data_IF_332190706745
#
_entry.id   IF_332190706745
#
_cell.length_a   1.000
_cell.length_b   1.000
_cell.length_c   1.000
_cell.angle_alpha   90.00
_cell.angle_beta   90.00
_cell.angle_gamma   90.00
#
_symmetry.space_group_name_H-M   'P 1'
#
loop_
_entity.id
_entity.type
_entity.pdbx_description
1 polymer ?
#
# COMPACT_ATOMS: atom_id res chain seq x y z
N UNK A 1 -3.01 -10.05 -21.20
CA UNK A 1 -2.57 -8.75 -19.98
C UNK A 1 -4.00 -8.42 -19.41
N UNK A 2 -4.77 -8.37 -18.49
CA UNK A 2 -5.54 -7.84 -17.96
C UNK A 2 -5.38 -6.24 -17.58
N UNK A 3 -6.47 -5.90 -17.55
CA UNK A 3 -6.22 -4.07 -17.06
C UNK A 3 -7.29 -4.17 -16.06
N UNK A 4 -6.84 -3.58 -15.32
CA UNK A 4 -7.93 -3.43 -14.15
C UNK A 4 -8.29 -1.72 -13.84
N UNK A 5 -9.19 -0.75 -13.81
CA UNK A 5 -9.30 0.23 -13.78
C UNK A 5 -9.72 0.26 -11.94
N UNK A 6 -8.04 1.19 -11.52
CA UNK A 6 -8.34 0.96 -10.10
C UNK A 6 -9.36 2.03 -9.30
N UNK A 7 -9.80 2.82 -10.35
CA UNK A 7 -10.41 4.41 -9.89
C UNK A 7 -12.11 3.64 -9.51
N UNK A 8 -12.05 2.91 -10.51
CA UNK A 8 -13.44 2.20 -10.35
C UNK A 8 -13.72 1.14 -9.19
N UNK A 9 -12.48 0.84 -8.60
CA UNK A 9 -12.49 -0.45 -7.51
C UNK A 9 -12.57 0.33 -6.22
N UNK A 10 -11.93 1.86 -6.11
CA UNK A 10 -11.90 2.23 -5.10
C UNK A 10 -13.21 2.30 -3.73
N UNK A 11 -12.78 2.72 -2.72
CA UNK A 11 -14.14 2.26 -2.14
C UNK A 11 -13.16 2.44 -0.62
N UNK A 12 -14.10 3.30 0.77
CA UNK A 12 -13.55 3.51 1.69
C UNK A 12 -14.53 2.71 2.81
N UNK A 13 -14.13 2.20 3.81
CA UNK A 13 -14.77 1.35 5.22
C UNK A 13 -14.19 2.04 6.07
N UNK A 14 -15.12 2.06 7.44
CA UNK A 14 -14.62 2.90 8.32
C UNK A 14 -13.78 1.54 9.54
N UNK A 15 -13.75 0.62 8.63
CA UNK A 15 -12.76 -0.19 9.18
C UNK A 15 -11.43 -1.13 8.02
N UNK A 16 -10.42 -1.26 8.51
CA UNK A 16 -9.24 -1.51 7.31
C UNK A 16 -9.96 -3.14 6.51
N UNK A 17 -10.46 -2.68 4.96
CA UNK A 17 -10.75 -3.62 4.28
C UNK A 17 -10.16 -3.46 3.21
N UNK A 18 -9.29 -4.38 2.90
CA UNK A 18 -7.97 -4.31 1.49
C UNK A 18 -9.24 -5.07 0.72
N UNK A 19 -9.03 -4.44 -0.07
CA UNK A 19 -9.90 -5.41 -1.78
C UNK A 19 -9.13 -6.03 -2.59
N UNK A 20 -9.14 -7.12 -2.64
CA UNK A 20 -8.69 -7.96 -3.37
C UNK A 20 -8.30 -7.75 -4.79
N UNK A 21 -7.55 -7.20 -5.95
CA UNK A 21 -8.06 -7.08 -7.26
C UNK A 21 -7.25 -8.47 -7.70
N UNK A 22 -6.09 -8.91 -7.50
CA UNK A 22 -5.80 -10.47 -7.97
C UNK A 22 -4.85 -11.47 -6.93
N UNK A 23 -5.48 -12.68 -7.07
CA UNK A 23 -4.63 -13.60 -6.62
C UNK A 23 -4.01 -14.24 -7.34
N UNK A 24 -2.80 -15.12 -7.14
CA UNK A 24 -1.90 -15.84 -7.85
C UNK A 24 -1.54 -16.69 -6.70
N UNK A 25 -0.50 -17.89 -7.52
CA UNK A 25 -0.15 -18.62 -5.88
C UNK A 25 0.94 -17.86 -5.17
N UNK A 26 1.94 -17.58 -6.41
CA UNK A 26 3.19 -16.74 -5.64
C UNK A 26 2.78 -15.56 -4.89
N UNK A 27 1.61 -14.01 -5.13
CA UNK A 27 1.41 -13.23 -4.81
C UNK A 27 -0.13 -12.84 -4.58
N UNK A 28 -0.32 -11.74 -4.29
CA UNK A 28 -1.55 -10.92 -3.56
C UNK A 28 -1.61 -9.52 -4.53
N UNK A 29 -2.01 -9.01 -5.22
CA UNK A 29 -2.31 -7.42 -5.07
C UNK A 29 -4.08 -6.72 -4.33
N UNK A 30 -3.61 -6.38 -2.99
CA UNK A 30 -4.70 -5.40 -2.88
C UNK A 30 -4.43 -4.18 -3.04
N UNK A 31 -5.79 -3.75 -3.44
CA UNK A 31 -6.14 -1.83 -2.65
C UNK A 31 -6.44 -1.51 -1.60
N UNK A 32 -5.78 -0.82 -1.22
CA UNK A 32 -6.43 -0.73 -0.02
C UNK A 32 -6.86 1.27 -0.17
N UNK A 33 -8.14 1.20 0.53
CA UNK A 33 -8.49 2.29 0.49
C UNK A 33 -8.49 3.32 2.33
N UNK A 34 -7.83 3.81 2.63
CA UNK A 34 -7.54 4.76 3.53
C UNK A 34 -8.30 5.90 4.20
N UNK A 35 -9.40 6.01 5.46
CA UNK A 35 -9.79 7.08 5.65
C UNK A 35 -9.13 7.93 6.72
N UNK A 36 -8.20 9.06 6.60
CA UNK A 36 -7.59 9.77 7.38
C UNK A 36 -7.26 9.66 9.40
N UNK A 37 -6.51 9.07 9.42
CA UNK A 37 -6.52 8.56 10.90
C UNK A 37 -6.88 6.64 11.01
N UNK A 38 -6.70 6.37 10.00
CA UNK A 38 -6.87 4.80 10.43
C UNK A 38 -5.45 4.36 10.11
N UNK A 39 -5.39 3.12 10.00
CA UNK A 39 -3.92 2.67 10.77
C UNK A 39 -4.47 1.17 10.13
N UNK A 40 -2.99 0.61 9.39
CA UNK A 40 -2.59 -0.56 9.26
C UNK A 40 -1.48 -1.27 10.10
N UNK A 41 -2.41 -1.81 11.44
CA UNK A 41 -1.39 -1.99 12.29
C UNK A 41 -0.72 -3.27 12.30
N UNK A 42 1.00 -3.62 12.46
CA UNK A 42 1.49 -4.49 12.45
C UNK A 42 1.37 -5.82 12.31
N UNK A 43 1.50 -6.57 11.53
CA UNK A 43 0.57 -8.10 11.60
C UNK A 43 1.77 -8.66 10.20
N UNK A 44 1.74 -9.95 11.23
CA UNK A 44 2.45 -11.04 9.83
C UNK A 44 2.07 -11.18 8.53
N UNK A 45 2.86 -10.43 8.06
CA UNK A 45 3.06 -11.09 6.30
C UNK A 45 4.20 -11.10 5.96
N UNK A 46 4.32 -11.40 4.77
CA UNK A 46 5.49 -11.24 3.74
C UNK A 46 5.70 -10.19 2.93
N UNK A 47 7.13 -10.45 2.44
CA UNK A 47 7.17 -9.33 2.20
C UNK A 47 6.23 -8.42 1.23
N UNK A 48 6.31 -7.20 1.26
CA UNK A 48 5.27 -5.97 0.48
C UNK A 48 5.95 -5.68 -0.44
N UNK A 49 5.34 -4.57 -0.97
CA UNK A 49 5.73 -3.60 -1.90
C UNK A 49 4.55 -2.32 -1.91
N UNK A 50 4.44 -1.19 -1.15
CA UNK A 50 3.29 -0.39 -1.29
C UNK A 50 3.54 0.74 -2.68
N UNK A 51 2.32 0.58 -3.01
CA UNK A 51 2.46 2.08 -4.27
C UNK A 51 1.63 3.12 -3.85
N UNK A 52 1.58 4.17 -3.90
CA UNK A 52 0.77 5.09 -3.17
C UNK A 52 0.24 6.37 -4.86
N UNK A 53 -1.22 5.95 -4.81
CA UNK A 53 -2.13 6.37 -5.63
C UNK A 53 -2.50 7.85 -5.51
N UNK A 54 -2.80 7.72 -4.13
CA UNK A 54 -3.58 9.22 -4.20
C UNK A 54 -3.57 9.09 -2.58
N UNK A 55 -3.58 10.29 -1.86
CA UNK A 55 -3.50 11.32 -0.79
C UNK A 55 -2.34 10.90 0.10
N UNK A 56 -1.92 11.08 1.14
CA UNK A 56 -0.74 11.28 2.18
C UNK A 56 -0.60 10.65 3.68
N UNK A 57 0.41 9.51 3.77
CA UNK A 57 0.60 9.07 5.33
C UNK A 57 1.86 8.87 5.58
N UNK A 58 1.71 8.33 6.80
CA UNK A 58 2.98 7.97 7.66
C UNK A 58 3.33 6.30 7.32
N UNK A 59 4.34 5.83 6.84
CA UNK A 59 4.58 4.59 6.80
C UNK A 59 5.72 4.20 7.76
N UNK A 60 5.51 3.02 8.95
CA UNK A 60 6.61 2.43 9.42
C UNK A 60 7.57 1.40 9.06
N UNK A 61 8.81 1.65 8.68
CA UNK A 61 9.40 0.15 8.41
C UNK A 61 10.71 0.22 9.11
N UNK A 62 10.80 -0.58 9.73
CA UNK A 62 12.01 -1.40 11.11
C UNK A 62 12.15 -0.26 12.12
N UNK A 63 10.71 0.59 12.53
CA UNK A 63 10.52 1.50 13.93
C UNK A 63 10.86 3.01 13.47
N UNK A 64 11.23 3.42 12.22
CA UNK A 64 11.17 4.62 11.45
C UNK A 64 10.23 5.06 10.72
N UNK A 65 9.79 6.16 10.94
CA UNK A 65 8.33 7.09 10.10
C UNK A 65 8.83 7.19 9.15
N UNK A 66 8.31 7.22 7.79
CA UNK A 66 8.15 7.58 6.38
C UNK A 66 7.28 8.39 5.74
N UNK A 67 7.39 9.98 5.87
CA UNK A 67 6.53 10.29 4.88
C UNK A 67 6.39 10.01 3.44
N UNK A 68 5.11 9.22 3.17
CA UNK A 68 4.58 8.69 1.97
C UNK A 68 3.39 9.15 1.13
N UNK A 69 3.68 9.55 0.01
CA UNK A 69 2.73 10.01 -0.91
C UNK A 69 2.63 9.90 -2.17
N UNK A 70 1.64 10.19 -3.45
CA UNK A 70 2.08 9.69 -4.55
C UNK A 70 3.67 10.62 -5.24
N UNK A 71 3.91 9.69 -6.32
CA UNK A 71 5.05 9.98 -7.11
C UNK A 71 4.50 11.42 -7.58
N UNK A 72 5.27 12.64 -7.02
CA UNK A 72 5.20 14.15 -8.04
C UNK A 72 5.44 13.64 -9.55
N UNK A 73 4.90 13.87 -10.73
CA UNK A 73 5.64 13.50 -11.45
C UNK A 73 7.32 14.25 -12.29
N UNK A 74 8.02 13.64 -12.59
CA UNK A 74 9.25 13.80 -12.58
C UNK A 74 10.31 13.22 -11.85
N UNK A 75 10.35 13.31 -10.69
CA UNK A 75 11.49 12.69 -10.19
C UNK A 75 11.33 11.21 -9.68
N UNK A 76 12.42 10.13 -10.62
CA UNK A 76 12.64 9.05 -10.82
C UNK A 76 13.77 8.71 -9.47
N UNK A 77 13.31 8.40 -8.57
CA UNK A 77 13.81 7.57 -7.20
C UNK A 77 13.20 6.39 -7.61
N UNK A 78 14.18 5.51 -7.40
CA UNK A 78 13.59 4.26 -7.02
C UNK A 78 13.15 3.82 -5.73
N UNK A 79 12.10 4.19 -5.18
CA UNK A 79 11.36 3.84 -4.06
C UNK A 79 11.36 2.89 -4.02
N UNK A 80 12.15 1.94 -3.63
CA UNK A 80 11.85 0.18 -3.27
C UNK A 80 11.52 0.67 -1.77
N UNK A 81 10.13 0.52 -1.14
CA UNK A 81 10.00 0.55 0.41
C UNK A 81 10.01 -0.74 0.40
N UNK A 82 10.64 -1.74 0.80
CA UNK A 82 11.16 -3.48 0.93
C UNK A 82 10.40 -2.99 2.42
N UNK A 83 9.30 -3.56 3.16
CA UNK A 83 9.24 -3.62 4.53
C UNK A 83 9.83 -5.33 4.52
N UNK A 84 11.15 -5.30 5.45
CA UNK A 84 11.14 -6.38 6.37
C UNK A 84 10.95 -6.02 7.74
N UNK A 85 10.31 -6.39 8.58
CA UNK A 85 10.92 -7.03 9.65
C UNK A 85 11.71 -8.05 10.43
N UNK A 86 12.48 -7.17 11.20
CA UNK A 86 13.86 -8.04 11.97
C UNK A 86 12.61 -9.14 13.15
N UNK A 87 13.37 -10.03 13.33
CA UNK A 87 12.61 -10.87 14.06
C UNK A 87 12.80 -10.65 15.62
#
# INVERSE_FOLDING_TARGET
>A
MEVIDVNAKTGFAAEFMPRILRVRPEYKVPLICMEPGQEIKPHQSGTGVFYFISGKGVMTVEGKEIDVAPRRDGIRREGRIKGHQGN
#
